data_IF_631957178666
#
_entry.id   IF_631957178666
#
_cell.length_a   1.000
_cell.length_b   1.000
_cell.length_c   1.000
_cell.angle_alpha   90.00
_cell.angle_beta   90.00
_cell.angle_gamma   90.00
#
_symmetry.space_group_name_H-M   'P 1'
#
loop_
_entity.id
_entity.type
_entity.pdbx_description
1 polymer ?
#
# COMPACT_ATOMS: atom_id res chain seq x y z
N UNK A 1 15.19 9.26 -9.42
CA UNK A 1 15.13 7.44 -9.56
C UNK A 1 14.07 7.37 -8.79
N UNK A 2 13.98 6.86 -7.53
CA UNK A 2 12.83 6.47 -6.95
C UNK A 2 11.90 7.18 -6.40
N UNK A 3 12.24 8.73 -6.06
CA UNK A 3 11.86 9.61 -5.19
C UNK A 3 10.90 9.90 -6.97
N UNK A 4 10.81 10.40 -8.37
CA UNK A 4 10.28 10.32 -9.31
C UNK A 4 8.76 9.13 -9.55
N UNK A 5 8.90 8.51 -8.91
CA UNK A 5 8.21 7.55 -8.91
C UNK A 5 6.44 7.59 -8.88
N UNK A 6 5.56 7.85 -9.75
CA UNK A 6 4.24 7.89 -9.23
C UNK A 6 3.20 7.03 -9.83
N UNK A 7 1.79 7.30 -9.75
CA UNK A 7 0.58 6.85 -10.21
C UNK A 7 0.86 7.23 -12.11
N UNK A 8 1.59 8.27 -12.27
CA UNK A 8 1.75 9.07 -13.72
C UNK A 8 3.05 8.14 -14.52
N UNK A 9 4.08 7.65 -13.28
CA UNK A 9 5.30 7.71 -13.79
C UNK A 9 5.64 6.69 -13.03
N UNK A 10 5.43 5.33 -12.99
CA UNK A 10 5.44 3.99 -12.83
C UNK A 10 6.71 3.49 -13.33
N UNK A 11 7.52 2.88 -12.16
CA UNK A 11 8.83 2.33 -12.49
C UNK A 11 8.94 1.11 -13.29
N UNK A 12 10.07 1.61 -14.35
CA UNK A 12 10.22 0.42 -16.05
C UNK A 12 10.07 -0.69 -15.55
N UNK A 13 10.73 -1.60 -14.26
CA UNK A 13 10.87 -2.68 -13.78
C UNK A 13 9.19 -3.55 -13.49
N UNK A 14 8.24 -2.63 -13.69
CA UNK A 14 7.06 -2.91 -13.26
C UNK A 14 6.62 -3.74 -15.01
N UNK A 15 6.78 -2.80 -16.17
CA UNK A 15 6.20 -3.12 -16.97
C UNK A 15 7.68 -4.37 -17.84
N UNK A 16 7.89 -5.04 -16.95
CA UNK A 16 8.97 -6.62 -17.16
C UNK A 16 7.91 -7.51 -16.83
N UNK A 17 7.57 -8.36 -17.91
CA UNK A 17 7.08 -9.73 -17.90
C UNK A 17 7.24 -10.51 -17.18
N UNK A 18 8.99 -11.44 -17.50
CA UNK A 18 9.36 -12.36 -16.62
C UNK A 18 10.60 -11.88 -16.23
N UNK A 19 11.34 -12.68 -14.94
CA UNK A 19 12.26 -12.23 -14.35
C UNK A 19 13.66 -12.30 -15.31
N UNK A 20 14.22 -11.30 -15.39
CA UNK A 20 15.70 -11.36 -15.92
C UNK A 20 16.73 -12.26 -15.36
N UNK A 21 17.61 -13.26 -15.51
CA UNK A 21 18.56 -13.89 -14.96
C UNK A 21 18.04 -14.96 -13.73
N UNK A 22 18.99 -15.59 -12.74
CA UNK A 22 18.65 -16.47 -11.82
C UNK A 22 18.60 -15.41 -10.35
N UNK A 23 17.61 -16.31 -9.33
CA UNK A 23 17.73 -15.16 -8.46
C UNK A 23 18.78 -15.38 -7.50
N UNK A 24 19.44 -13.99 -7.32
CA UNK A 24 20.66 -14.23 -6.28
C UNK A 24 20.34 -14.87 -5.30
N UNK A 25 21.13 -15.80 -5.07
CA UNK A 25 21.65 -16.89 -3.91
C UNK A 25 22.65 -16.04 -2.84
N UNK A 26 23.18 -14.71 -2.65
CA UNK A 26 24.09 -13.90 -2.00
C UNK A 26 23.57 -13.40 -0.90
N UNK A 27 23.82 -14.40 0.55
CA UNK A 27 23.70 -13.72 1.66
C UNK A 27 23.45 -12.28 1.81
N UNK A 28 22.26 -11.43 2.40
CA UNK A 28 22.21 -9.94 3.06
C UNK A 28 22.90 -10.03 4.37
N UNK A 29 23.29 -8.92 4.43
CA UNK A 29 23.91 -8.49 5.79
C UNK A 29 23.09 -7.85 6.80
N UNK A 30 23.53 -7.53 7.83
CA UNK A 30 22.28 -6.79 8.07
C UNK A 30 23.41 -5.11 8.23
N UNK A 31 21.98 -4.02 8.49
CA UNK A 31 22.56 -2.67 8.73
C UNK A 31 23.56 -2.36 9.98
N UNK A 32 24.35 -1.65 9.86
CA UNK A 32 25.37 -1.37 11.07
C UNK A 32 24.61 -0.36 11.98
N UNK A 33 23.23 -0.02 11.80
CA UNK A 33 22.64 0.97 13.07
C UNK A 33 20.76 0.20 12.67
N UNK A 34 20.35 0.19 13.56
CA UNK A 34 19.28 -0.08 13.92
C UNK A 34 18.07 0.86 13.18
N UNK A 35 17.21 0.39 12.59
CA UNK A 35 15.46 0.85 12.21
C UNK A 35 14.49 0.13 13.41
N UNK A 36 13.74 1.02 13.79
CA UNK A 36 12.85 0.65 15.01
C UNK A 36 13.70 -0.34 15.72
N UNK A 37 14.70 0.04 16.35
CA UNK A 37 15.21 -0.60 17.36
C UNK A 37 15.52 -2.15 16.92
N UNK A 38 15.55 -2.73 15.56
CA UNK A 38 16.40 -3.76 14.86
C UNK A 38 17.13 -3.78 13.80
N UNK A 39 18.07 -4.31 13.66
CA UNK A 39 19.13 -4.87 12.62
C UNK A 39 18.24 -5.44 11.84
N UNK A 40 17.83 -4.74 10.90
CA UNK A 40 17.54 -5.27 9.49
C UNK A 40 18.37 -5.47 8.59
N UNK A 41 18.04 -6.34 7.37
CA UNK A 41 18.81 -6.29 6.73
C UNK A 41 19.21 -5.43 5.96
N UNK A 42 20.44 -5.20 5.25
CA UNK A 42 20.94 -4.16 4.66
C UNK A 42 20.03 -4.70 2.56
N UNK A 43 19.63 -4.08 2.38
CA UNK A 43 18.92 -3.99 0.89
C UNK A 43 18.79 -2.90 0.59
N UNK A 44 19.67 -2.44 -0.36
CA UNK A 44 20.21 -1.29 -1.01
C UNK A 44 18.96 -0.64 -1.88
N UNK A 45 18.12 -0.97 -2.20
CA UNK A 45 16.92 -0.79 -2.50
C UNK A 45 15.22 -0.37 -2.09
N UNK A 46 15.59 -1.02 -0.66
CA UNK A 46 14.37 -0.96 0.28
C UNK A 46 14.90 0.64 1.07
N UNK A 47 14.23 2.03 1.23
CA UNK A 47 14.09 2.85 2.00
C UNK A 47 14.41 2.13 3.79
N UNK A 48 15.14 3.24 4.06
CA UNK A 48 14.89 2.76 5.91
C UNK A 48 13.80 2.92 7.07
N UNK A 49 12.91 3.84 6.37
CA UNK A 49 11.35 4.05 6.99
C UNK A 49 10.68 3.87 5.21
N UNK A 50 9.62 3.23 5.82
CA UNK A 50 8.33 2.81 4.67
C UNK A 50 7.34 3.32 5.88
N UNK A 51 6.19 4.50 5.24
CA UNK A 51 5.14 4.73 5.39
C UNK A 51 3.78 3.07 5.05
N UNK A 52 3.24 3.55 6.30
CA UNK A 52 2.28 2.72 6.44
C UNK A 52 0.99 2.83 5.39
N UNK A 53 1.08 3.24 4.76
CA UNK A 53 0.04 3.79 3.36
C UNK A 53 0.91 3.63 2.17
N UNK A 54 1.91 3.00 2.41
CA UNK A 54 2.86 2.76 0.99
C UNK A 54 2.44 2.21 -0.27
N UNK A 55 2.36 2.95 -1.47
CA UNK A 55 2.01 2.83 -2.46
C UNK A 55 1.96 1.20 -2.76
N UNK A 56 0.75 0.53 -3.54
CA UNK A 56 1.14 -1.08 -3.86
C UNK A 56 2.12 -1.05 -5.13
N UNK A 57 2.69 -0.16 -5.88
CA UNK A 57 3.53 -0.15 -7.04
C UNK A 57 4.73 0.12 -6.57
N UNK A 58 4.99 0.34 -5.07
CA UNK A 58 6.60 0.51 -4.92
C UNK A 58 7.00 -0.86 -4.33
N UNK A 59 5.86 -1.11 -3.26
CA UNK A 59 6.11 -2.80 -3.09
C UNK A 59 6.42 -3.52 -3.66
N UNK A 60 5.67 -3.86 -4.85
CA UNK A 60 5.76 -4.27 -6.04
C UNK A 60 7.35 -4.31 -6.94
N UNK A 61 7.55 -2.69 -7.26
CA UNK A 61 8.90 -2.55 -7.91
C UNK A 61 9.88 -3.00 -6.86
N UNK A 62 10.02 -2.47 -5.40
CA UNK A 62 11.37 -3.27 -4.67
C UNK A 62 11.66 -4.61 -4.82
N UNK A 63 10.15 -5.71 -4.97
CA UNK A 63 10.55 -6.85 -4.99
C UNK A 63 10.98 -7.37 -5.98
N UNK A 64 10.75 -6.83 -7.67
CA UNK A 64 11.38 -7.25 -8.78
C UNK A 64 12.44 -6.65 -8.56
N UNK A 65 12.93 -5.39 -8.23
CA UNK A 65 14.25 -5.03 -7.95
C UNK A 65 15.43 -5.84 -7.21
N UNK A 66 14.76 -6.25 -6.31
CA UNK A 66 15.78 -7.45 -5.53
C UNK A 66 14.42 -8.30 -5.04
N UNK A 67 14.29 -9.73 -6.09
CA UNK A 67 13.71 -10.94 -5.44
C UNK A 67 14.04 -11.77 -4.28
N UNK A 68 15.15 -11.23 -3.59
CA UNK A 68 15.06 -11.72 -2.00
C UNK A 68 14.68 -11.10 -1.22
N UNK A 69 14.27 -9.94 -1.37
CA UNK A 69 12.96 -9.33 -0.53
C UNK A 69 11.83 -9.85 -0.15
N UNK A 70 11.28 -10.09 0.88
CA UNK A 70 9.85 -10.39 1.39
C UNK A 70 9.00 -9.51 2.32
N UNK A 71 8.03 -9.57 2.24
CA UNK A 71 7.00 -8.38 3.30
C UNK A 71 7.29 -8.16 3.98
N UNK A 72 7.90 -9.40 5.14
CA UNK A 72 8.45 -8.58 6.65
C UNK A 72 9.05 -8.00 6.56
N UNK A 73 10.56 -7.60 5.38
CA UNK A 73 11.37 -6.93 5.43
C UNK A 73 10.93 -5.42 5.32
N UNK A 74 9.68 -5.13 4.47
CA UNK A 74 8.66 -4.03 4.12
C UNK A 74 8.22 -3.66 5.52
N UNK A 75 8.05 -4.71 5.92
CA UNK A 75 6.64 -4.43 7.50
C UNK A 75 7.63 -4.07 8.58
N UNK A 76 8.64 -4.62 8.73
CA UNK A 76 9.99 -4.12 9.62
C UNK A 76 10.32 -2.76 9.82
N UNK A 77 10.39 -2.07 8.60
CA UNK A 77 10.32 -0.61 8.29
C UNK A 77 9.56 0.32 8.43
N UNK A 78 8.40 -0.45 8.39
CA UNK A 78 6.86 0.67 9.14
C UNK A 78 7.37 1.17 10.85
N UNK A 79 6.89 2.34 10.85
CA UNK A 79 6.70 3.07 12.12
C UNK A 79 6.03 2.14 13.24
N UNK A 80 6.68 1.97 14.36
CA UNK A 80 6.04 1.38 15.46
C UNK A 80 4.76 1.59 15.63
N UNK A 81 4.00 0.32 16.57
CA UNK A 81 2.24 0.51 16.35
C UNK A 81 1.55 1.16 15.69
N UNK A 82 1.81 1.32 14.01
CA UNK A 82 1.05 1.27 13.01
C UNK A 82 1.16 0.38 11.85
N UNK A 83 1.84 -0.92 12.14
CA UNK A 83 2.46 -1.79 11.32
C UNK A 83 1.53 -2.48 10.56
N UNK A 84 1.13 -2.62 9.09
CA UNK A 84 -0.06 -3.33 8.66
C UNK A 84 -0.35 -4.83 8.29
N UNK A 85 -0.85 -5.05 8.77
CA UNK A 85 -0.89 -6.91 8.87
C UNK A 85 -0.43 -7.02 7.91
N UNK A 86 0.29 -8.52 7.99
CA UNK A 86 1.13 -9.14 6.63
C UNK A 86 0.49 -9.66 5.65
N UNK A 87 -1.09 -10.24 6.01
CA UNK A 87 -2.28 -10.54 5.11
C UNK A 87 -2.90 -9.47 4.23
N UNK A 88 -2.87 -8.32 4.99
CA UNK A 88 -3.31 -7.15 4.03
C UNK A 88 -2.51 -6.79 2.81
N UNK A 89 -1.15 -6.43 3.27
CA UNK A 89 -0.51 -5.98 2.19
C UNK A 89 -0.67 -7.16 1.28
N UNK A 90 0.08 -8.70 1.46
CA UNK A 90 -0.44 -9.61 0.49
C UNK A 90 -1.36 -9.47 -0.28
N UNK A 91 -2.40 -9.24 0.31
CA UNK A 91 -4.06 -9.12 -0.81
C UNK A 91 -4.33 -7.65 -1.17
N UNK A 92 -3.58 -6.79 -0.90
CA UNK A 92 -3.03 -5.34 -1.61
C UNK A 92 -2.09 -5.63 -2.95
N UNK A 93 -1.27 -6.19 -2.89
CA UNK A 93 -0.36 -6.95 -4.03
C UNK A 93 -0.87 -7.95 -4.86
N UNK A 94 -1.97 -8.70 -4.41
CA UNK A 94 -2.44 -9.46 -5.27
C UNK A 94 -3.12 -8.71 -6.16
N UNK A 95 -4.13 -7.70 -5.15
CA UNK A 95 -5.32 -7.38 -6.33
C UNK A 95 -3.98 -5.88 -7.00
N UNK A 96 -3.38 -5.75 -6.77
CA UNK A 96 -2.50 -4.81 -7.65
C UNK A 96 -2.13 -5.48 -9.14
N UNK A 97 -1.52 -6.59 -8.80
CA UNK A 97 -1.12 -7.42 -9.39
C UNK A 97 -1.81 -7.72 -11.26
N UNK A 98 -3.23 -8.34 -10.06
CA UNK A 98 -4.60 -8.26 -11.11
C UNK A 98 -5.06 -7.00 -11.84
N UNK A 99 -5.20 -5.93 -11.17
CA UNK A 99 -5.61 -4.41 -12.09
C UNK A 99 -4.57 -4.29 -12.76
N UNK A 100 -3.44 -4.44 -12.84
CA UNK A 100 -2.12 -3.94 -13.69
C UNK A 100 -1.77 -4.94 -14.51
N UNK A 101 -2.18 -5.70 -14.60
CA UNK A 101 -1.75 -7.05 -15.80
C UNK A 101 -0.07 -7.78 -15.33
N UNK A 102 0.00 -8.15 -14.24
CA UNK A 102 1.30 -8.08 -13.81
C UNK A 102 1.47 -9.64 -13.32
N UNK A 103 2.72 -10.23 -13.72
CA UNK A 103 2.58 -11.77 -13.30
C UNK A 103 3.63 -11.66 -11.97
N UNK A 104 3.17 -12.75 -10.98
CA UNK A 104 3.81 -12.96 -9.79
C UNK A 104 4.90 -13.34 -9.45
N UNK A 105 6.04 -13.21 -9.98
CA UNK A 105 7.58 -13.61 -9.66
C UNK A 105 7.70 -14.29 -8.44
N UNK A 106 8.63 -15.50 -8.93
CA UNK A 106 9.17 -16.74 -8.17
C UNK A 106 7.60 -17.47 -7.23
N UNK A 107 6.40 -16.83 -7.95
CA UNK A 107 5.32 -17.93 -7.09
C UNK A 107 4.79 -19.31 -7.65
N UNK A 108 4.92 -19.96 -6.89
CA UNK A 108 4.17 -21.50 -7.01
C UNK A 108 3.34 -21.55 -6.81
N UNK A 109 2.16 -20.21 -6.98
CA UNK A 109 0.78 -20.84 -6.46
C UNK A 109 -0.20 -20.94 -7.62
N UNK A 110 -1.01 -21.80 -8.06
CA UNK A 110 -1.48 -22.30 -8.89
C UNK A 110 -2.49 -21.03 -10.06
N UNK A 111 -3.34 -20.43 -8.44
CA UNK A 111 -3.71 -18.74 -9.00
C UNK A 111 -3.15 -17.91 -9.63
N UNK A 112 -1.46 -17.71 -8.94
CA UNK A 112 -0.26 -17.17 -9.83
C UNK A 112 -0.32 -17.51 -11.17
N UNK A 113 0.40 -18.10 -11.30
CA UNK A 113 0.62 -19.49 -12.47
C UNK A 113 -0.52 -19.06 -13.54
N UNK A 114 -1.83 -19.52 -13.23
CA UNK A 114 -3.10 -19.06 -14.08
C UNK A 114 -3.04 -17.49 -14.44
N UNK A 115 -3.38 -16.57 -13.39
CA UNK A 115 -3.01 -15.22 -13.65
C UNK A 115 -1.75 -14.78 -14.75
N UNK A 116 -0.28 -15.61 -14.41
CA UNK A 116 0.43 -15.44 -15.56
C UNK A 116 0.13 -15.48 -16.91
N UNK A 117 -0.28 -16.78 -16.99
CA UNK A 117 -0.94 -17.41 -18.28
C UNK A 117 -1.97 -16.22 -19.19
N UNK A 118 -2.98 -15.96 -18.19
CA UNK A 118 -3.73 -14.95 -18.63
C UNK A 118 -3.18 -13.80 -19.29
N UNK A 119 -2.18 -13.15 -18.84
CA UNK A 119 -1.45 -11.85 -18.77
C UNK A 119 -0.62 -12.65 -20.65
N UNK A 120 -0.02 -13.43 -20.74
CA UNK A 120 0.99 -13.72 -22.18
C UNK A 120 -0.37 -13.91 -23.02
N UNK A 121 -1.23 -14.80 -22.90
CA UNK A 121 -2.18 -14.81 -23.88
C UNK A 121 -3.25 -13.53 -24.14
N UNK A 122 -3.07 -12.52 -23.37
CA UNK A 122 -3.75 -11.42 -23.70
C UNK A 122 -2.44 -10.23 -24.11
N UNK A 123 -1.29 -10.65 -23.81
CA UNK A 123 -0.22 -10.00 -25.12
C UNK A 123 -0.19 -10.07 -26.27
N UNK A 124 -0.30 -11.71 -26.64
CA UNK A 124 -0.44 -12.15 -28.16
C UNK A 124 -1.74 -11.51 -28.62
N UNK A 125 -2.86 -11.44 -27.82
CA UNK A 125 -4.07 -11.30 -28.55
C UNK A 125 -3.78 -9.83 -28.83
N UNK A 126 -3.22 -9.03 -28.07
CA UNK A 126 -3.03 -7.63 -28.56
C UNK A 126 -1.66 -7.59 -29.55
N UNK A 127 -0.76 -8.35 -30.06
CA UNK A 127 -0.13 -8.39 -31.27
C UNK A 127 1.36 -8.22 -30.49
N UNK A 128 1.42 -8.47 -29.12
CA UNK A 128 2.59 -7.66 -28.13
C UNK A 128 3.80 -9.16 -28.05
N UNK A 129 4.69 -8.83 -28.73
CA UNK A 129 5.69 -10.77 -28.72
C UNK A 129 6.28 -10.77 -27.40
N UNK A 130 5.68 -11.65 -27.17
CA UNK A 130 6.67 -12.07 -25.74
C UNK A 130 7.89 -12.49 -25.44
N UNK A 131 8.69 -12.56 -26.93
CA UNK A 131 10.45 -11.96 -26.54
C UNK A 131 10.80 -11.27 -26.02
N UNK A 132 9.61 -9.63 -26.78
CA UNK A 132 10.52 -8.82 -25.62
C UNK A 132 9.93 -8.39 -24.34
N UNK A 133 9.71 -9.26 -23.61
CA UNK A 133 9.79 -9.70 -21.90
C UNK A 133 9.15 -8.37 -21.31
N UNK A 134 7.84 -8.02 -21.98
CA UNK A 134 7.41 -6.47 -21.52
C UNK A 134 5.67 -6.66 -21.36
N UNK A 135 4.92 -6.20 -20.91
CA UNK A 135 3.98 -5.67 -20.78
C UNK A 135 3.00 -4.49 -20.95
N UNK A 136 4.02 -3.16 -21.37
CA UNK A 136 3.85 -2.71 -22.28
C UNK A 136 2.70 -2.72 -23.30
N UNK A 137 1.42 -1.76 -23.00
CA UNK A 137 0.23 -2.19 -23.86
C UNK A 137 -0.54 -3.05 -23.86
N UNK A 138 -0.72 -3.66 -22.58
CA UNK A 138 -1.59 -3.89 -21.24
C UNK A 138 -1.57 -3.57 -19.88
N UNK A 139 -0.10 -3.23 -19.15
CA UNK A 139 -0.31 -2.63 -17.89
C UNK A 139 -0.50 -1.12 -18.07
N UNK A 140 -1.01 -0.17 -17.19
CA UNK A 140 -1.62 1.11 -16.98
C UNK A 140 0.49 1.60 -16.87
N UNK A 141 -0.03 3.24 -17.89
CA UNK A 141 1.27 4.02 -18.29
C UNK A 141 1.16 4.45 -19.75
N UNK A 142 2.62 4.67 -20.26
CA UNK A 142 3.28 4.96 -21.61
C UNK A 142 3.29 3.69 -22.30
N UNK A 143 2.90 3.46 -23.67
CA UNK A 143 2.50 2.43 -24.62
C UNK A 143 3.76 2.61 -24.99
N UNK A 144 4.19 3.70 -26.02
CA UNK A 144 6.25 3.69 -26.30
C UNK A 144 6.25 5.07 -25.61
N UNK A 145 7.49 4.47 -24.51
CA UNK A 145 8.35 5.47 -23.73
C UNK A 145 8.84 6.42 -24.44
N UNK A 146 9.15 6.41 -25.55
CA UNK A 146 10.25 7.22 -26.13
C UNK A 146 9.61 8.36 -26.88
N UNK A 147 7.84 7.83 -27.16
CA UNK A 147 7.18 8.92 -27.71
C UNK A 147 6.43 10.08 -26.96
N UNK A 148 6.49 9.28 -25.31
CA UNK A 148 6.04 10.02 -24.61
C UNK A 148 4.09 9.81 -24.66
N UNK A 149 3.45 10.40 -24.20
CA UNK A 149 2.56 10.16 -24.34
C UNK A 149 1.70 10.55 -25.75
N UNK A 150 2.21 11.21 -26.68
CA UNK A 150 2.06 10.91 -28.18
C UNK A 150 2.10 9.27 -28.33
N UNK A 151 2.79 8.48 -27.67
CA UNK A 151 3.46 7.11 -28.24
C UNK A 151 1.86 6.59 -27.52
N UNK A 152 1.02 7.35 -27.04
CA UNK A 152 -0.70 6.47 -26.18
C UNK A 152 -0.08 6.26 -24.61
N UNK A 153 -1.16 6.28 -24.16
CA UNK A 153 -0.84 5.44 -22.77
C UNK A 153 -2.57 4.59 -22.05
N UNK A 154 -2.28 3.84 -21.60
CA UNK A 154 -3.04 3.08 -20.94
C UNK A 154 -3.24 3.51 -19.70
N UNK A 155 -4.92 3.84 -19.29
CA UNK A 155 -5.07 4.27 -18.20
C UNK A 155 -4.99 3.53 -16.90
N UNK A 156 -4.84 4.21 -15.30
CA UNK A 156 -5.05 3.83 -14.22
C UNK A 156 -6.60 2.89 -14.70
N UNK A 157 -6.58 1.54 -13.11
CA UNK A 157 -7.88 1.08 -13.69
C UNK A 157 -8.25 2.71 -12.42
N UNK A 158 -10.14 2.19 -12.64
CA UNK A 158 -10.39 2.78 -11.63
C UNK A 158 -10.71 2.87 -10.12
N UNK A 159 -10.43 1.93 -9.83
CA UNK A 159 -9.84 1.56 -8.51
C UNK A 159 -8.83 3.04 -7.68
N UNK A 160 -7.54 2.59 -8.58
CA UNK A 160 -6.37 3.98 -8.77
C UNK A 160 -6.63 5.08 -9.17
N UNK A 161 -7.78 5.17 -10.37
CA UNK A 161 -7.48 6.90 -10.79
C UNK A 161 -7.46 8.00 -9.21
N UNK A 162 -8.80 7.59 -8.75
CA UNK A 162 -8.77 8.10 -7.40
C UNK A 162 -8.20 8.52 -6.64
N UNK A 163 -6.77 7.57 -6.41
CA UNK A 163 -5.77 7.92 -5.37
C UNK A 163 -4.59 9.32 -5.69
N UNK A 164 -4.74 9.94 -6.36
CA UNK A 164 -4.59 11.38 -6.65
C UNK A 164 -4.76 12.01 -5.72
N UNK A 165 -6.13 12.11 -4.81
CA UNK A 165 -6.73 13.25 -4.32
C UNK A 165 -5.96 13.10 -2.53
N UNK A 166 -5.60 12.09 -2.17
CA UNK A 166 -4.97 12.00 -0.93
C UNK A 166 -4.11 12.70 -0.15
N UNK A 167 -3.11 13.20 -1.09
CA UNK A 167 -2.33 14.11 -0.92
C UNK A 167 -2.42 15.35 -0.26
N UNK A 168 -3.36 15.97 -0.51
CA UNK A 168 -4.01 17.33 0.03
C UNK A 168 -4.14 17.47 1.80
N UNK A 169 -3.37 17.37 1.97
CA UNK A 169 -2.93 17.95 3.47
C UNK A 169 -4.95 18.68 3.74
N UNK A 170 -5.29 17.93 5.16
CA UNK A 170 -6.38 18.67 5.82
C UNK A 170 -5.96 19.60 6.82
N UNK A 171 -5.40 20.68 6.73
CA UNK A 171 -4.89 21.50 7.81
C UNK A 171 -6.53 22.30 8.75
N UNK A 172 -6.89 21.37 9.04
CA UNK A 172 -7.65 21.81 10.25
C UNK A 172 -8.66 20.47 10.85
N UNK A 173 -8.16 20.08 12.17
CA UNK A 173 -8.67 20.76 13.68
C UNK A 173 -7.39 20.56 14.62
N UNK A 174 -6.89 21.67 15.10
CA UNK A 174 -6.46 21.91 16.44
C UNK A 174 -7.77 23.06 16.67
N UNK A 175 -8.62 22.29 18.13
CA UNK A 175 -9.02 23.35 19.28
C UNK A 175 -9.31 22.37 20.33
N UNK A 176 -7.72 22.81 20.94
CA UNK A 176 -7.41 22.32 22.70
C UNK A 176 -8.39 23.97 23.09
N UNK A 177 -9.54 23.98 24.25
CA UNK A 177 -9.75 24.56 25.42
C UNK A 177 -10.44 23.47 26.03
N UNK A 178 -10.05 23.17 27.07
CA UNK A 178 -9.60 23.41 28.25
C UNK A 178 -10.40 23.92 29.23
N UNK A 179 -10.06 22.39 30.76
CA UNK A 179 -10.89 22.50 31.59
C UNK A 179 -10.61 24.12 32.74
N UNK A 180 -11.54 23.82 33.23
CA UNK A 180 -11.80 24.83 34.79
C UNK A 180 -12.98 24.87 35.08
N UNK A 181 -13.18 24.55 36.30
CA UNK A 181 -14.66 24.69 37.44
C UNK A 181 -15.03 26.09 37.05
N UNK A 182 -16.82 25.97 37.43
CA UNK A 182 -17.15 27.04 37.98
C UNK A 182 -18.72 26.02 38.89
N UNK A 183 -18.67 26.03 40.40
CA UNK A 183 -19.08 25.46 41.67
C UNK A 183 -20.11 27.20 41.92
N UNK A 184 -21.93 27.02 41.12
CA UNK A 184 -23.16 27.70 41.94
C UNK A 184 -23.77 27.50 42.57
N UNK A 185 -24.40 26.88 43.67
CA UNK A 185 -25.80 26.52 44.14
C UNK A 185 -26.44 27.60 45.13
N UNK A 186 -27.37 27.53 45.43
CA UNK A 186 -28.84 27.39 45.32
C UNK A 186 -29.99 28.11 45.50
N UNK A 187 -31.20 27.30 45.60
CA UNK A 187 -32.30 27.59 46.62
C UNK A 187 -33.46 27.80 45.96
N UNK A 188 -34.64 26.92 45.69
CA UNK A 188 -35.82 26.97 46.22
C UNK A 188 -36.85 27.87 45.41
N UNK A 189 -38.26 27.28 45.14
CA UNK A 189 -39.61 27.61 45.18
C UNK A 189 -40.29 26.74 44.65
N UNK A 190 -41.96 25.63 44.62
CA UNK A 190 -42.25 25.51 45.93
C UNK A 190 -43.68 25.31 45.24
N UNK A 191 -44.05 23.74 45.34
CA UNK A 191 -45.61 23.74 45.39
C UNK A 191 -45.48 22.02 46.14
N UNK A 192 -46.09 21.44 46.77
CA UNK A 192 -47.02 21.26 47.80
C UNK A 192 -48.36 20.22 46.43
N UNK A 193 -49.14 19.39 47.00
CA UNK A 193 -49.44 18.83 48.33
C UNK A 193 -50.28 17.75 47.89
N UNK A 194 -49.38 16.17 48.63
CA UNK A 194 -50.52 15.10 49.34
C UNK A 194 -50.18 13.80 49.69
N UNK A 195 -50.35 13.53 51.14
CA UNK A 195 -50.62 12.21 51.47
C UNK A 195 -51.71 12.17 52.37
N UNK A 196 -52.09 10.89 53.22
CA UNK A 196 -51.43 10.31 53.78
C UNK A 196 -51.54 8.61 52.67
N UNK A 197 -51.31 7.16 54.06
CA UNK A 197 -51.03 7.34 54.97
C UNK A 197 -49.93 5.94 55.31
N UNK A 198 -50.33 5.01 56.34
CA UNK A 198 -49.76 3.93 57.26
C UNK A 198 -50.52 2.67 55.94
N UNK A 199 -50.00 0.92 56.58
CA UNK A 199 -49.51 0.83 58.10
C UNK A 199 -48.22 -0.67 57.69
N UNK A 200 -47.45 -0.55 58.35
CA UNK A 200 -46.80 -1.95 57.82
C UNK A 200 -47.03 -2.86 59.50
N UNK A 201 -47.32 -4.02 59.06
CA UNK A 201 -47.78 -5.68 59.99
C UNK A 201 -46.52 -6.55 59.81
N UNK A 202 -46.28 -6.94 60.96
CA UNK A 202 -44.75 -8.36 60.72
C UNK A 202 -45.20 -9.10 59.92
#
# INVERSE_FOLDING_TARGET
EQEDWSWDNLPDILYQLHPVGSKSKAKIGKKTYPINGKYLKDIPVLPDQIPTDVEEFRVEAWVRLDRRIRLEDILDRMPKGHTVKPNALQQRGVRFRQAFSLCAWDSGNKKSIALGKEIEEKLEAAGICLALNTTRGLTPGLINPVLGEAGGRIPLPTLYQGKKLAKKISKHSQKNKSDVHKTEIPVSTSANKQAPELVVEE
#
